data_IF_614989327475
#
_entry.id   IF_614989327475
#
_cell.length_a   1.000
_cell.length_b   1.000
_cell.length_c   1.000
_cell.angle_alpha   90.00
_cell.angle_beta   90.00
_cell.angle_gamma   90.00
#
_symmetry.space_group_name_H-M   'P 1'
#
loop_
_entity.id
_entity.type
_entity.pdbx_description
1 polymer ?
#
# COMPACT_ATOMS: atom_id res chain seq x y z
N UNK A 1 4.34 15.78 -9.52
CA UNK A 1 4.76 15.73 -8.47
C UNK A 1 6.17 14.57 -8.45
N UNK A 2 7.25 14.44 -8.37
CA UNK A 2 8.64 13.91 -8.67
C UNK A 2 8.79 12.17 -8.06
N UNK A 3 8.57 11.60 -9.08
CA UNK A 3 9.34 9.90 -8.12
C UNK A 3 9.47 10.23 -7.17
N UNK A 4 10.65 10.87 -6.22
CA UNK A 4 10.85 10.55 -5.12
C UNK A 4 10.32 10.56 -4.06
N UNK A 5 8.99 11.05 -4.25
CA UNK A 5 7.65 11.02 -3.44
C UNK A 5 6.36 10.70 -3.48
N UNK A 6 6.87 8.90 -4.22
CA UNK A 6 6.50 7.85 -4.55
C UNK A 6 6.69 6.74 -3.55
N UNK A 7 5.91 5.92 -3.22
CA UNK A 7 6.46 4.84 -2.17
C UNK A 7 5.63 3.42 -2.42
N UNK A 8 5.48 2.16 -2.16
CA UNK A 8 4.42 1.41 -2.06
C UNK A 8 3.86 1.36 -0.56
N UNK A 9 2.43 1.53 -0.88
CA UNK A 9 1.54 1.09 0.21
C UNK A 9 0.32 -0.05 0.18
N UNK A 10 0.74 -1.25 -0.26
CA UNK A 10 -0.29 -2.20 -0.30
C UNK A 10 -1.78 -2.71 0.52
N UNK A 11 -1.38 -2.59 1.78
CA UNK A 11 -2.73 -2.81 2.34
C UNK A 11 -2.81 -4.24 2.03
N UNK A 12 -2.10 -5.34 2.12
CA UNK A 12 -2.22 -6.34 2.17
C UNK A 12 -2.68 -6.72 3.37
N UNK A 13 -3.81 -8.08 3.26
CA UNK A 13 -4.38 -8.49 4.35
C UNK A 13 -3.91 -9.76 4.23
N UNK A 14 -3.58 -10.88 4.92
CA UNK A 14 -4.19 -12.21 5.17
C UNK A 14 -4.27 -12.93 6.14
N UNK A 15 -4.80 -14.09 5.31
CA UNK A 15 -6.02 -14.87 6.96
C UNK A 15 -6.77 -14.17 7.55
N UNK A 16 -7.57 -12.85 7.00
CA UNK A 16 -8.61 -12.40 7.80
C UNK A 16 -9.73 -13.00 7.44
N UNK A 17 -10.55 -12.83 8.00
CA UNK A 17 -12.02 -13.77 8.09
C UNK A 17 -12.84 -12.43 7.43
N UNK A 18 -14.01 -13.04 6.73
CA UNK A 18 -14.64 -12.03 6.06
C UNK A 18 -15.44 -11.46 7.14
N UNK A 19 -15.73 -11.25 8.20
CA UNK A 19 -16.32 -10.88 9.06
C UNK A 19 -15.43 -9.35 9.63
N UNK A 20 -13.95 -9.47 8.80
CA UNK A 20 -13.47 -8.13 8.63
C UNK A 20 -14.09 -7.26 8.13
N UNK A 21 -14.47 -7.94 6.79
CA UNK A 21 -15.31 -7.16 5.85
C UNK A 21 -16.49 -6.21 6.10
N UNK A 22 -17.05 -7.20 6.59
CA UNK A 22 -18.48 -6.83 7.15
C UNK A 22 -18.44 -5.73 8.36
N UNK A 23 -17.50 -6.01 9.45
CA UNK A 23 -17.32 -4.38 9.76
C UNK A 23 -16.59 -3.53 9.55
N UNK A 24 -15.79 -3.86 8.16
CA UNK A 24 -15.43 -2.74 7.96
C UNK A 24 -16.53 -1.65 7.09
N UNK A 25 -17.72 -2.38 6.40
CA UNK A 25 -18.96 -2.11 5.61
C UNK A 25 -19.61 -1.29 6.76
N UNK A 26 -20.00 -1.89 7.79
CA UNK A 26 -21.28 -1.77 8.68
C UNK A 26 -21.24 -0.94 9.34
N UNK A 27 -19.50 -0.85 10.04
CA UNK A 27 -18.84 -0.40 10.86
C UNK A 27 -19.45 1.21 10.57
N UNK A 28 -19.38 1.98 12.11
CA UNK A 28 -19.63 3.26 12.15
C UNK A 28 -18.92 4.42 11.49
N UNK A 29 -17.95 4.37 11.04
CA UNK A 29 -17.28 4.92 9.96
C UNK A 29 -17.18 4.45 8.46
N UNK A 30 -17.55 3.57 8.50
CA UNK A 30 -17.39 3.53 6.31
C UNK A 30 -19.51 2.88 6.27
N UNK A 31 -20.03 3.58 7.23
CA UNK A 31 -21.16 2.96 6.48
C UNK A 31 -22.13 3.45 5.50
N UNK A 32 -22.82 3.04 4.41
CA UNK A 32 -23.03 3.57 3.38
C UNK A 32 -21.73 3.67 2.32
N UNK A 33 -20.55 3.44 2.70
CA UNK A 33 -19.49 3.49 1.73
C UNK A 33 -18.97 2.50 1.26
N UNK A 34 -18.57 2.23 -0.27
CA UNK A 34 -18.11 1.21 -0.83
C UNK A 34 -16.61 1.67 -1.21
N UNK A 35 -15.75 1.46 -0.15
CA UNK A 35 -13.92 1.55 -0.23
C UNK A 35 -13.18 0.55 -1.29
N UNK A 36 -14.37 -0.15 -2.28
CA UNK A 36 -13.79 -0.84 -2.82
C UNK A 36 -13.34 -2.28 -2.66
N UNK A 37 -13.34 -2.84 -1.44
CA UNK A 37 -13.37 -3.96 -0.49
C UNK A 37 -14.73 -5.12 -1.55
N UNK A 38 -15.36 -4.38 -2.40
CA UNK A 38 -16.01 -5.58 -3.14
C UNK A 38 -17.46 -4.79 -3.16
N UNK A 39 -18.63 -5.25 -3.82
CA UNK A 39 -19.82 -4.47 -3.86
C UNK A 39 -20.80 -4.91 -2.38
N UNK A 40 -21.88 -4.19 -2.33
CA UNK A 40 -22.73 -4.41 -1.30
C UNK A 40 -23.50 -5.79 -2.03
N UNK A 41 -24.01 -6.25 -2.99
CA UNK A 41 -23.95 -7.99 -2.59
C UNK A 41 -23.05 -8.94 -2.61
N UNK A 42 -21.95 -8.21 -2.46
CA UNK A 42 -20.48 -9.29 -2.75
C UNK A 42 -19.61 -9.37 -1.56
N UNK A 43 -19.96 -10.10 -0.58
CA UNK A 43 -19.57 -9.74 0.82
C UNK A 43 -18.12 -10.39 1.13
N UNK A 44 -17.46 -10.92 -0.01
CA UNK A 44 -16.24 -12.15 -0.21
C UNK A 44 -15.10 -10.43 -0.62
N UNK A 45 -13.69 -11.19 0.75
CA UNK A 45 -12.82 -10.55 -0.06
C UNK A 45 -12.48 -10.28 -1.67
N UNK A 46 -11.98 -9.00 -2.21
CA UNK A 46 -11.71 -8.54 -3.30
C UNK A 46 -10.60 -9.89 -3.53
N UNK A 47 -10.70 -10.36 -5.37
CA UNK A 47 -9.48 -11.32 -5.67
C UNK A 47 -7.83 -10.43 -5.61
N UNK A 48 -6.83 -11.43 -5.01
CA UNK A 48 -5.70 -10.63 -4.98
C UNK A 48 -5.16 -10.51 -6.45
N UNK A 49 -4.66 -9.47 -6.33
CA UNK A 49 -3.67 -9.67 -7.83
C UNK A 49 -2.96 -10.88 -8.10
N UNK A 50 -3.15 -11.37 -9.57
CA UNK A 50 -2.03 -13.04 -9.48
C UNK A 50 -0.72 -12.93 -9.40
N UNK A 51 -0.20 -11.27 -9.54
CA UNK A 51 1.49 -10.75 -9.46
C UNK A 51 1.69 -10.51 -8.29
N UNK A 52 0.21 -10.36 -6.93
CA UNK A 52 1.01 -9.77 -6.20
C UNK A 52 0.13 -10.38 -5.08
N UNK A 53 0.36 -11.33 -4.47
CA UNK A 53 -0.71 -12.31 -3.47
C UNK A 53 -0.12 -11.98 -1.91
N UNK A 54 0.89 -11.32 -1.86
CA UNK A 54 1.70 -11.42 -0.89
C UNK A 54 3.04 -11.18 -1.16
N UNK A 55 3.72 -10.54 -0.04
CA UNK A 55 5.07 -10.15 0.23
C UNK A 55 6.49 -10.64 -0.72
N UNK A 56 5.56 -11.89 -0.35
CA UNK A 56 6.60 -12.57 -1.36
C UNK A 56 6.84 -12.36 -2.98
N UNK A 57 5.79 -12.40 -3.61
CA UNK A 57 5.45 -11.61 -4.63
C UNK A 57 5.97 -10.14 -5.36
N UNK A 58 6.63 -9.29 -4.12
CA UNK A 58 7.25 -8.41 -4.43
C UNK A 58 8.66 -7.97 -5.74
N UNK A 59 9.37 -9.13 -5.61
CA UNK A 59 9.81 -9.29 -6.59
C UNK A 59 8.94 -8.94 -8.49
N UNK A 60 8.21 -8.85 -7.92
CA UNK A 60 7.02 -8.67 -9.53
C UNK A 60 6.81 -7.59 -10.03
N UNK A 61 6.54 -6.62 -8.39
CA UNK A 61 6.14 -5.21 -8.90
C UNK A 61 7.88 -4.58 -9.15
N UNK A 62 9.39 -5.07 -8.69
CA UNK A 62 10.29 -4.54 -9.26
C UNK A 62 10.49 -5.06 -10.51
N UNK A 63 9.86 -6.20 -11.58
CA UNK A 63 9.51 -6.33 -12.42
C UNK A 63 8.85 -5.56 -13.16
N UNK A 64 7.70 -5.16 -12.84
CA UNK A 64 6.85 -4.66 -13.53
C UNK A 64 7.11 -2.91 -13.46
N UNK A 65 8.36 -2.47 -12.66
CA UNK A 65 8.41 -1.19 -12.76
C UNK A 65 9.71 -0.83 -13.77
N UNK A 66 10.43 -2.13 -13.66
CA UNK A 66 11.31 -2.19 -14.98
C UNK A 66 10.80 -2.09 -16.45
N UNK A 67 10.02 -2.87 -16.67
CA UNK A 67 9.13 -3.32 -17.79
C UNK A 67 8.26 -1.90 -17.76
N UNK A 68 7.55 -0.50 -17.35
CA UNK A 68 6.85 0.25 -17.94
C UNK A 68 8.31 1.48 -17.99
N UNK A 69 9.92 1.00 -17.75
CA UNK A 69 11.06 1.80 -18.20
C UNK A 69 11.89 2.91 -17.24
N UNK A 70 11.50 2.47 -15.71
CA UNK A 70 11.98 2.78 -14.33
C UNK A 70 13.12 2.85 -14.86
N UNK A 71 14.42 3.55 -13.87
CA UNK A 71 15.45 3.41 -13.80
C UNK A 71 15.90 2.42 -12.42
N UNK A 72 16.60 1.91 -12.25
CA UNK A 72 17.10 1.50 -11.20
C UNK A 72 17.45 2.31 -9.70
N UNK A 73 17.60 3.58 -10.47
CA UNK A 73 18.02 4.30 -9.34
C UNK A 73 15.98 4.44 -8.50
N UNK A 74 14.95 4.82 -9.65
CA UNK A 74 13.55 5.14 -9.26
C UNK A 74 12.95 3.83 -8.93
N UNK A 75 13.20 2.08 -9.26
CA UNK A 75 12.84 1.38 -8.36
C UNK A 75 13.28 0.86 -7.14
N UNK A 76 14.47 1.62 -6.86
CA UNK A 76 14.98 1.11 -5.61
C UNK A 76 14.35 2.27 -4.82
N UNK A 77 14.28 3.96 -4.75
CA UNK A 77 13.40 4.89 -4.73
C UNK A 77 11.79 4.44 -4.01
N UNK A 78 10.71 4.10 -5.37
CA UNK A 78 9.79 3.45 -4.94
C UNK A 78 9.69 2.36 -3.87
N UNK A 79 10.46 1.15 -4.50
CA UNK A 79 10.36 -0.15 -3.00
C UNK A 79 10.97 0.12 -1.64
N UNK A 80 11.03 1.21 -1.75
CA UNK A 80 11.67 1.55 -0.01
C UNK A 80 12.62 3.00 0.39
N UNK A 81 13.73 3.38 -0.77
CA UNK A 81 14.33 4.29 -0.64
C UNK A 81 13.82 5.89 0.15
N UNK A 82 12.75 5.74 -0.85
CA UNK A 82 12.07 7.25 -0.72
C UNK A 82 11.08 7.11 0.60
N UNK A 83 10.61 5.67 1.29
CA UNK A 83 10.52 5.99 2.53
C UNK A 83 11.31 6.66 3.45
N UNK A 84 12.07 5.71 3.57
CA UNK A 84 13.55 5.59 4.56
C UNK A 84 13.70 7.18 4.87
N UNK A 85 14.03 7.81 3.41
CA UNK A 85 14.18 9.62 3.29
C UNK A 85 13.56 10.67 3.59
N UNK A 86 11.99 10.24 3.76
CA UNK A 86 10.59 10.60 4.39
C UNK A 86 11.08 10.46 6.02
N UNK A 87 10.95 9.09 6.28
CA UNK A 87 11.01 8.97 7.73
C UNK A 87 12.29 9.75 8.26
N UNK A 88 13.97 9.77 7.78
CA UNK A 88 14.96 10.50 8.09
C UNK A 88 14.63 11.96 8.29
N UNK A 89 13.99 12.69 7.43
CA UNK A 89 13.71 14.15 7.23
C UNK A 89 13.05 14.54 8.46
N UNK A 90 11.81 13.58 8.36
CA UNK A 90 10.50 14.14 9.55
C UNK A 90 11.52 13.89 11.39
N UNK A 91 12.06 12.61 10.98
CA UNK A 91 12.42 12.74 12.49
C UNK A 91 13.53 13.39 12.60
N UNK A 92 13.94 14.44 11.92
CA UNK A 92 15.36 15.49 12.08
C UNK A 92 14.51 17.02 12.53
N UNK A 93 13.28 17.17 11.96
CA UNK A 93 12.41 18.16 11.93
C UNK A 93 11.64 18.13 13.33
N UNK A 94 11.48 16.16 13.76
CA UNK A 94 10.83 16.64 15.51
C UNK A 94 11.42 16.54 16.28
N UNK A 95 12.56 16.33 15.91
CA UNK A 95 13.92 16.98 16.96
C UNK A 95 14.03 18.25 17.49
N UNK A 96 14.07 19.30 15.83
CA UNK A 96 14.10 20.85 15.96
C UNK A 96 12.67 21.12 17.42
N UNK A 97 11.40 20.32 16.86
CA UNK A 97 10.18 21.21 17.32
C UNK A 97 10.02 20.89 18.75
N UNK A 98 11.03 19.13 19.40
CA UNK A 98 10.61 18.88 20.49
C UNK A 98 11.64 19.48 21.74
N UNK A 99 12.56 20.72 21.00
CA UNK A 99 13.68 21.63 21.89
C UNK A 99 13.76 22.39 21.29
#
# INVERSE_FOLDING_TARGET
MGIEHLGIGTDLCQNQPVSILEWMRNGRWSKDMDYGEGSASNADWPRPLPWLRDSRDFPNLIAGLRAVGMSEEEVAGIMGKNWVALLERTATKREAVLY
#
